data_IF_714073630919
#
_entry.id   IF_714073630919
#
_cell.length_a   1.000
_cell.length_b   1.000
_cell.length_c   1.000
_cell.angle_alpha   90.00
_cell.angle_beta   90.00
_cell.angle_gamma   90.00
#
_symmetry.space_group_name_H-M   'P 1'
#
loop_
_entity.id
_entity.type
_entity.pdbx_description
1 polymer ?
#
# COMPACT_ATOMS: atom_id res chain seq x y z
N UNK A 1 12.01 -30.24 -0.72
CA UNK A 1 11.48 -29.46 0.20
C UNK A 1 11.81 -28.37 0.60
N UNK A 2 13.27 -28.42 1.04
CA UNK A 2 14.24 -26.81 1.90
C UNK A 2 13.92 -26.35 1.18
N UNK A 3 14.80 -26.63 -0.29
CA UNK A 3 15.36 -25.77 -1.32
C UNK A 3 13.97 -24.71 -1.33
N UNK A 4 12.72 -25.19 -1.52
CA UNK A 4 11.53 -24.51 -2.01
C UNK A 4 11.27 -23.16 -1.01
N UNK A 5 11.45 -23.86 0.18
CA UNK A 5 11.52 -22.64 1.49
C UNK A 5 12.30 -22.05 1.32
N UNK A 6 13.78 -22.18 0.88
CA UNK A 6 14.60 -21.13 0.81
C UNK A 6 14.09 -19.96 -0.32
N UNK A 7 13.73 -20.54 -1.23
CA UNK A 7 13.68 -19.89 -2.84
C UNK A 7 12.42 -19.16 -1.98
N UNK A 8 11.58 -19.14 -1.20
CA UNK A 8 10.63 -18.44 -0.81
C UNK A 8 10.70 -17.61 0.17
N UNK A 9 11.79 -17.50 0.86
CA UNK A 9 12.83 -16.66 1.72
C UNK A 9 13.30 -15.87 1.57
N UNK A 10 13.97 -16.29 0.02
CA UNK A 10 14.56 -15.53 -0.79
C UNK A 10 13.73 -13.97 -1.04
N UNK A 11 12.87 -14.73 -1.63
CA UNK A 11 11.87 -13.40 -2.24
C UNK A 11 11.00 -12.84 -1.58
N UNK A 12 10.79 -12.99 -0.42
CA UNK A 12 10.06 -12.20 0.63
C UNK A 12 11.36 -11.36 1.38
N UNK A 13 12.34 -11.86 1.18
CA UNK A 13 13.22 -10.49 1.70
C UNK A 13 13.59 -9.46 0.74
N UNK A 14 13.66 -10.12 -0.61
CA UNK A 14 13.08 -9.04 -1.94
C UNK A 14 11.82 -8.13 -1.67
N UNK A 15 11.02 -8.57 -1.83
CA UNK A 15 9.97 -7.82 -1.34
C UNK A 15 10.08 -6.48 -0.52
N UNK A 16 10.64 -7.25 0.79
CA UNK A 16 10.98 -5.83 2.01
C UNK A 16 12.12 -4.78 1.45
N UNK A 17 12.84 -5.32 0.88
CA UNK A 17 13.88 -4.35 0.00
C UNK A 17 13.65 -3.26 -0.75
N UNK A 18 12.17 -3.78 -1.46
CA UNK A 18 11.80 -2.94 -2.52
C UNK A 18 10.57 -2.15 -2.20
N UNK A 19 9.92 -2.03 -0.78
CA UNK A 19 9.20 -1.29 -0.29
C UNK A 19 10.05 0.05 0.58
N UNK A 20 9.80 1.15 -0.19
CA UNK A 20 10.70 2.24 0.36
C UNK A 20 9.41 2.75 1.56
N UNK A 21 10.08 2.50 2.76
CA UNK A 21 9.24 3.35 3.65
C UNK A 21 8.29 4.45 3.73
N UNK A 22 9.37 5.26 3.42
CA UNK A 22 8.93 6.82 2.90
C UNK A 22 8.04 7.02 1.74
N UNK A 23 7.95 6.06 1.16
CA UNK A 23 6.40 6.02 -0.37
C UNK A 23 5.31 5.09 0.21
N UNK A 24 5.19 4.89 1.31
CA UNK A 24 4.55 3.86 1.56
C UNK A 24 3.32 4.87 2.16
N UNK A 25 2.34 4.90 1.41
CA UNK A 25 0.86 5.71 1.69
C UNK A 25 -0.59 4.51 1.94
N UNK A 26 -0.90 4.68 2.98
CA UNK A 26 -1.89 4.36 3.96
C UNK A 26 -2.98 4.44 3.11
N UNK A 27 -4.15 2.55 3.32
CA UNK A 27 -5.40 3.48 2.45
C UNK A 27 -6.08 4.76 3.77
N UNK A 28 -6.03 4.79 4.65
CA UNK A 28 -6.47 5.49 5.60
C UNK A 28 -5.97 7.42 4.88
N UNK A 29 -4.51 7.20 5.07
CA UNK A 29 -4.42 8.56 4.27
C UNK A 29 -4.78 8.97 2.55
N UNK A 30 -5.00 7.84 1.74
CA UNK A 30 -5.44 8.13 0.49
C UNK A 30 -7.07 8.25 0.88
N UNK A 31 -7.68 7.69 1.58
CA UNK A 31 -8.83 7.99 1.96
C UNK A 31 -9.16 9.75 2.70
N UNK A 32 -8.06 9.97 3.70
CA UNK A 32 -8.26 11.39 3.99
C UNK A 32 -7.82 12.52 3.09
N UNK A 33 -7.03 12.35 2.10
CA UNK A 33 -6.41 13.13 1.33
C UNK A 33 -7.28 13.60 0.30
N UNK A 34 -8.34 12.60 -0.11
CA UNK A 34 -9.35 12.77 -1.44
C UNK A 34 -10.50 13.47 -0.52
N UNK A 35 -11.64 14.47 -1.60
CA UNK A 35 -12.74 15.02 -1.03
C UNK A 35 -13.34 13.95 -0.43
N UNK A 36 -14.23 14.58 1.40
CA UNK A 36 -15.41 13.92 1.62
C UNK A 36 -16.14 14.14 0.80
N UNK A 37 -17.15 12.71 0.57
CA UNK A 37 -18.21 12.60 0.15
C UNK A 37 -19.39 13.61 -0.11
N UNK A 38 -19.69 14.17 1.22
CA UNK A 38 -19.98 15.74 1.36
C UNK A 38 -19.74 16.97 0.63
N UNK A 39 -18.23 17.10 0.38
CA UNK A 39 -17.44 18.03 -0.32
C UNK A 39 -17.91 17.41 -2.05
N UNK A 40 -17.91 16.23 -2.40
CA UNK A 40 -18.08 15.86 -3.67
C UNK A 40 -19.93 16.01 -4.00
N UNK A 41 -20.60 15.75 -2.76
CA UNK A 41 -22.44 16.12 -2.75
C UNK A 41 -22.25 17.38 -3.57
N UNK A 42 -21.41 18.50 -2.08
CA UNK A 42 -21.76 19.89 -2.74
C UNK A 42 -21.39 20.69 -3.63
N UNK A 43 -20.70 19.82 -4.95
CA UNK A 43 -20.23 20.44 -6.18
C UNK A 43 -21.67 19.80 -7.36
N UNK A 44 -22.32 19.23 -7.28
CA UNK A 44 -23.28 18.32 -8.01
C UNK A 44 -24.69 19.07 -7.44
N UNK A 45 -25.04 20.17 -6.52
CA UNK A 45 -25.74 20.75 -6.49
C UNK A 45 -25.58 22.43 -6.68
#
# INVERSE_FOLDING_TARGET
MERVVKERQAEIRSYKGLMVAEKMTSNRQIASAGKSIQEMEDEFV
#
